data_IF_991914369754
#
_entry.id   IF_991914369754
#
_cell.length_a   1.000
_cell.length_b   1.000
_cell.length_c   1.000
_cell.angle_alpha   90.00
_cell.angle_beta   90.00
_cell.angle_gamma   90.00
#
_symmetry.space_group_name_H-M   'P 1'
#
loop_
_entity.id
_entity.type
_entity.pdbx_description
1 polymer ?
#
# COMPACT_ATOMS: atom_id res chain seq x y z
N UNK A 1 -13.97 -35.54 6.65
CA UNK A 1 -14.22 -33.92 6.96
C UNK A 1 -14.91 -33.36 7.82
N UNK A 2 -14.54 -33.32 8.90
CA UNK A 2 -14.89 -32.69 10.31
C UNK A 2 -14.00 -32.37 11.25
N UNK A 3 -12.46 -32.37 11.16
CA UNK A 3 -11.17 -31.89 11.74
C UNK A 3 -10.31 -31.37 11.36
N UNK A 4 -10.78 -30.38 10.30
CA UNK A 4 -10.18 -29.07 9.73
C UNK A 4 -11.28 -27.44 9.95
N UNK A 5 -11.35 -27.48 11.29
CA UNK A 5 -12.42 -26.39 12.00
C UNK A 5 -12.30 -25.85 13.08
N UNK A 6 -11.27 -26.59 13.88
CA UNK A 6 -11.01 -26.34 15.60
C UNK A 6 -9.45 -25.79 15.44
N UNK A 7 -8.96 -25.49 14.86
CA UNK A 7 -7.21 -24.50 15.11
C UNK A 7 -7.03 -23.64 14.27
N UNK A 8 -8.27 -22.53 14.39
CA UNK A 8 -8.30 -21.37 13.92
C UNK A 8 -8.58 -20.60 15.38
N UNK A 9 -8.38 -21.23 16.39
CA UNK A 9 -8.29 -19.81 17.92
C UNK A 9 -6.92 -20.09 17.87
N UNK A 10 -6.63 -18.94 17.33
CA UNK A 10 -4.98 -17.83 17.51
C UNK A 10 -5.36 -17.07 18.72
N UNK A 11 -4.96 -17.17 19.92
CA UNK A 11 -5.15 -16.46 21.00
C UNK A 11 -4.77 -15.16 20.43
N UNK A 12 -6.01 -14.41 20.45
CA UNK A 12 -6.10 -12.24 20.26
C UNK A 12 -5.12 -11.98 21.13
N UNK A 13 -4.20 -11.75 20.77
CA UNK A 13 -2.85 -11.02 21.46
C UNK A 13 -3.63 -9.71 22.72
N UNK A 14 -4.35 -10.29 23.77
CA UNK A 14 -5.04 -9.55 24.49
C UNK A 14 -4.30 -7.75 24.59
N UNK A 15 -4.56 -6.75 23.61
CA UNK A 15 -4.36 -5.44 23.58
C UNK A 15 -5.06 -5.19 24.44
N UNK A 16 -4.43 -4.94 25.84
CA UNK A 16 -5.65 -4.54 27.04
C UNK A 16 -5.81 -2.79 26.66
N UNK A 17 -7.03 -2.89 26.72
CA UNK A 17 -8.33 -1.73 26.45
C UNK A 17 -8.29 -0.61 27.08
N UNK A 18 -7.28 -0.06 27.45
CA UNK A 18 -7.23 1.38 28.44
C UNK A 18 -7.31 2.56 27.26
N UNK A 19 -8.45 2.98 27.56
CA UNK A 19 -8.33 4.17 26.83
C UNK A 19 -7.09 5.51 27.29
N UNK A 20 -5.87 5.59 26.09
CA UNK A 20 -5.04 6.53 26.48
C UNK A 20 -5.66 7.75 26.90
N UNK A 21 -5.13 8.60 27.57
CA UNK A 21 -5.65 9.91 28.36
C UNK A 21 -5.40 10.79 27.73
N UNK A 22 -5.99 12.12 27.48
CA UNK A 22 -5.96 13.06 26.25
C UNK A 22 -4.13 13.51 26.33
N UNK A 23 -4.02 13.35 27.07
CA UNK A 23 -2.48 14.22 26.95
C UNK A 23 -1.49 13.36 26.51
N UNK A 24 -1.96 12.05 26.64
CA UNK A 24 -1.23 11.33 26.05
C UNK A 24 -1.17 11.35 24.52
N UNK A 25 -2.82 11.08 24.18
CA UNK A 25 -3.09 11.41 22.95
C UNK A 25 -2.43 12.25 22.18
N UNK A 26 -2.70 13.42 22.42
CA UNK A 26 -2.23 14.57 21.77
C UNK A 26 -0.40 14.18 21.29
N UNK A 27 0.04 14.23 22.56
CA UNK A 27 1.82 13.99 22.07
C UNK A 27 1.66 13.06 21.05
N UNK A 28 0.90 11.98 21.31
CA UNK A 28 1.39 11.19 20.14
C UNK A 28 0.85 11.54 18.40
N UNK A 29 -0.29 12.22 18.31
CA UNK A 29 -0.15 12.71 17.02
C UNK A 29 0.31 14.11 16.78
N UNK A 30 1.28 14.78 17.81
CA UNK A 30 2.26 15.47 17.43
C UNK A 30 3.52 14.66 17.03
N UNK A 31 4.06 13.81 17.34
CA UNK A 31 4.77 13.04 17.32
C UNK A 31 4.60 12.45 15.45
N UNK A 32 3.45 11.56 15.28
CA UNK A 32 2.77 11.51 14.01
C UNK A 32 3.21 12.57 12.88
N UNK A 33 2.49 13.83 13.34
CA UNK A 33 2.48 14.84 12.26
C UNK A 33 3.77 15.16 12.04
N UNK A 34 4.85 14.83 13.21
CA UNK A 34 6.13 15.60 12.77
C UNK A 34 7.02 14.16 11.71
N UNK A 35 6.73 13.34 12.38
CA UNK A 35 7.03 12.04 11.73
C UNK A 35 6.49 12.33 9.96
N UNK A 36 5.34 12.76 9.86
CA UNK A 36 4.77 12.65 8.56
C UNK A 36 5.63 13.69 7.24
N UNK A 37 5.59 14.63 7.93
CA UNK A 37 6.81 16.34 7.64
C UNK A 37 8.08 15.89 7.51
N UNK A 38 8.84 15.25 8.68
CA UNK A 38 10.09 15.08 8.33
C UNK A 38 10.75 14.06 7.67
N UNK A 39 9.68 12.54 7.73
CA UNK A 39 10.53 11.38 6.63
C UNK A 39 9.17 10.98 5.79
N UNK A 40 8.03 11.40 6.19
CA UNK A 40 7.22 11.81 4.90
C UNK A 40 7.69 11.94 3.51
N UNK A 41 7.23 13.03 3.88
CA UNK A 41 7.06 14.43 2.98
C UNK A 41 8.63 15.14 2.74
N UNK A 42 9.66 14.48 3.80
CA UNK A 42 11.17 14.87 4.09
C UNK A 42 10.75 16.36 3.98
N UNK A 43 10.24 17.33 4.57
CA UNK A 43 9.63 18.87 3.84
C UNK A 43 10.84 19.89 3.90
N UNK A 44 11.71 20.39 3.08
CA UNK A 44 12.70 21.31 3.04
C UNK A 44 12.14 22.71 3.16
N UNK A 45 12.84 22.91 4.16
CA UNK A 45 12.95 24.74 4.11
C UNK A 45 11.99 25.75 3.05
N UNK A 46 11.61 26.41 3.05
CA UNK A 46 10.74 27.59 2.23
C UNK A 46 9.79 26.51 1.19
N UNK A 47 9.61 25.09 1.39
CA UNK A 47 9.45 24.50 0.27
C UNK A 47 7.46 24.78 0.40
N UNK A 48 6.80 24.32 -0.35
CA UNK A 48 5.00 24.64 -0.12
C UNK A 48 4.63 23.08 0.05
N UNK A 49 3.88 23.00 1.20
CA UNK A 49 3.44 21.55 1.25
C UNK A 49 1.80 21.42 1.22
N UNK A 50 1.64 20.92 0.40
CA UNK A 50 -0.18 20.32 0.26
C UNK A 50 -0.71 19.48 1.19
N UNK A 51 -1.47 19.53 1.92
CA UNK A 51 -2.12 18.36 2.95
C UNK A 51 -3.69 17.96 1.77
N UNK A 52 -3.76 17.07 1.47
CA UNK A 52 -5.47 16.26 1.33
C UNK A 52 -5.97 16.02 2.25
N UNK A 53 -7.14 16.36 2.80
CA UNK A 53 -7.60 15.71 3.90
C UNK A 53 -9.09 15.68 3.72
N UNK A 54 -9.78 14.20 4.13
CA UNK A 54 -10.91 14.54 4.51
C UNK A 54 -11.62 15.61 5.89
N UNK A 55 -12.40 16.30 5.67
CA UNK A 55 -12.75 17.15 6.43
C UNK A 55 -12.89 17.02 7.69
N UNK A 56 -13.75 15.65 8.06
CA UNK A 56 -13.20 15.08 9.39
C UNK A 56 -11.98 14.80 10.02
N UNK A 57 -11.05 14.50 9.41
CA UNK A 57 -9.35 14.82 9.63
C UNK A 57 -8.90 16.31 9.62
N UNK A 58 -9.71 16.85 9.83
CA UNK A 58 -9.40 18.41 10.28
C UNK A 58 -8.40 18.60 11.33
N UNK A 59 -8.57 18.32 12.46
CA UNK A 59 -7.38 17.87 13.64
C UNK A 59 -6.05 17.48 13.29
N UNK A 60 -6.22 16.83 12.55
CA UNK A 60 -4.71 15.85 11.99
C UNK A 60 -4.00 16.91 11.36
N UNK A 61 -4.76 17.27 10.16
CA UNK A 61 -4.38 17.84 9.15
C UNK A 61 -3.52 19.86 9.80
N UNK A 62 -4.17 20.15 11.04
CA UNK A 62 -4.07 21.42 11.53
C UNK A 62 -2.50 20.67 12.34
N UNK A 63 -2.16 20.11 12.85
CA UNK A 63 -1.11 19.44 13.39
C UNK A 63 0.02 19.30 12.34
N UNK A 64 -0.47 18.87 11.32
CA UNK A 64 0.38 18.40 10.40
C UNK A 64 1.19 19.83 9.71
N UNK A 65 0.06 20.76 9.51
CA UNK A 65 0.62 22.34 9.33
C UNK A 65 1.49 22.73 10.11
N UNK A 66 0.64 22.85 11.70
CA UNK A 66 1.82 23.45 12.39
C UNK A 66 3.57 22.64 12.54
N UNK A 67 3.46 21.72 12.41
CA UNK A 67 4.38 20.75 12.51
C UNK A 67 5.44 21.13 11.23
N UNK A 68 4.51 21.26 9.94
CA UNK A 68 5.44 21.95 8.72
C UNK A 68 6.10 23.39 8.95
N UNK A 69 5.07 24.18 9.45
CA UNK A 69 5.63 25.75 9.71
C UNK A 69 7.14 25.37 10.52
N UNK A 70 6.94 24.46 11.88
CA UNK A 70 7.94 24.10 12.36
C UNK A 70 9.20 23.65 11.99
N UNK A 71 9.12 22.95 11.06
CA UNK A 71 10.11 22.41 9.74
C UNK A 71 10.24 23.11 8.79
N UNK A 72 9.82 24.51 8.44
CA UNK A 72 10.29 26.06 7.92
C UNK A 72 9.54 25.83 6.62
N UNK A 73 8.35 25.42 6.42
CA UNK A 73 7.50 25.14 5.55
C UNK A 73 7.35 26.65 4.91
N UNK A 74 7.45 27.22 3.61
CA UNK A 74 7.07 28.71 2.67
C UNK A 74 5.55 28.65 3.40
N UNK A 75 4.87 27.76 3.25
CA UNK A 75 2.99 28.09 3.30
C UNK A 75 3.05 26.42 3.09
N UNK A 76 1.44 26.32 3.90
CA UNK A 76 0.78 25.03 4.05
C UNK A 76 -0.49 25.83 3.49
N UNK A 77 -1.45 24.65 2.59
CA UNK A 77 -2.48 24.84 1.48
C UNK A 77 -2.97 23.25 1.79
N UNK A 78 -4.55 24.04 2.47
CA UNK A 78 -5.29 22.33 2.66
C UNK A 78 -6.60 22.25 1.54
N UNK A 79 -6.45 20.70 0.59
CA UNK A 79 -7.61 20.41 0.06
C UNK A 79 -8.13 20.20 0.42
N UNK A 80 -9.18 19.96 0.92
CA UNK A 80 -10.61 19.36 1.49
C UNK A 80 -11.13 18.74 0.78
N UNK A 81 -11.81 17.50 1.17
CA UNK A 81 -12.35 16.78 0.44
C UNK A 81 -13.74 16.33 1.56
N UNK A 82 -14.93 16.12 1.30
CA UNK A 82 -15.89 15.49 1.83
C UNK A 82 -16.89 14.46 1.12
N UNK A 83 -16.72 13.06 1.70
CA UNK A 83 -17.36 11.84 1.10
C UNK A 83 -18.93 11.94 1.22
N UNK A 84 -19.52 12.69 2.42
CA UNK A 84 -21.12 12.95 2.58
C UNK A 84 -21.03 13.73 1.34
N UNK A 85 -20.81 15.15 1.17
CA UNK A 85 -20.53 15.69 0.24
C UNK A 85 -20.63 14.94 -1.34
N UNK A 86 -19.60 14.60 -1.58
CA UNK A 86 -19.09 13.27 -2.76
C UNK A 86 -20.47 12.46 -2.88
N UNK A 87 -21.03 11.92 -1.94
CA UNK A 87 -22.14 10.82 -1.68
C UNK A 87 -23.33 11.37 -2.86
N UNK A 88 -23.95 12.73 -1.91
CA UNK A 88 -24.86 13.65 -1.94
C UNK A 88 -25.04 13.85 -3.82
N UNK A 89 -23.46 14.42 -4.67
CA UNK A 89 -23.55 15.06 -5.81
C UNK A 89 -23.44 13.85 -6.73
N UNK A 90 -23.30 12.68 -6.26
CA UNK A 90 -23.12 11.92 -7.34
C UNK A 90 -24.75 10.78 -7.40
N UNK A 91 -25.26 11.24 -5.94
CA UNK A 91 -26.95 10.50 -6.23
C UNK A 91 -27.72 11.99 -6.80
N UNK A 92 -27.79 12.78 -6.42
CA UNK A 92 -28.35 14.36 -7.20
C UNK A 92 -28.26 15.18 -8.19
N UNK A 93 -26.84 14.92 -8.17
CA UNK A 93 -26.21 16.22 -9.63
C UNK A 93 -26.28 15.23 -10.87
N UNK A 94 -27.13 15.77 -11.83
CA UNK A 94 -27.20 16.00 -13.56
C UNK A 94 -25.58 15.37 -13.91
N UNK A 95 -26.18 13.98 -14.61
CA UNK A 95 -25.25 12.92 -15.17
C UNK A 95 -24.31 13.07 -16.10
N UNK A 96 -24.06 14.58 -16.55
CA UNK A 96 -23.44 15.04 -17.88
C UNK A 96 -22.43 15.56 -17.08
N UNK A 97 -22.17 16.26 -15.42
CA UNK A 97 -21.58 16.88 -14.91
C UNK A 97 -19.95 15.93 -14.27
N UNK A 98 -20.42 14.84 -14.45
CA UNK A 98 -19.37 13.23 -14.32
C UNK A 98 -18.72 13.38 -15.51
N UNK A 99 -19.29 13.92 -16.72
CA UNK A 99 -17.65 13.62 -17.73
C UNK A 99 -17.15 15.03 -17.57
N UNK A 100 -16.84 15.55 -16.71
CA UNK A 100 -16.38 17.38 -16.44
C UNK A 100 -15.37 17.30 -15.44
N UNK A 101 -14.44 17.67 -15.57
CA UNK A 101 -13.21 18.25 -14.65
C UNK A 101 -12.92 19.85 -14.41
N UNK A 102 -13.18 20.49 -13.58
CA UNK A 102 -13.02 22.23 -13.71
C UNK A 102 -11.40 22.54 -14.10
N UNK A 103 -11.33 23.77 -15.17
CA UNK A 103 -9.83 23.78 -14.90
C UNK A 103 -9.61 24.75 -14.49
N UNK A 104 -10.39 25.24 -13.34
CA UNK A 104 -10.04 25.93 -11.83
C UNK A 104 -9.05 25.24 -11.10
N UNK A 105 -9.59 23.98 -10.92
CA UNK A 105 -9.04 23.02 -9.74
C UNK A 105 -7.83 22.21 -10.78
N UNK A 106 -7.66 21.85 -12.13
CA UNK A 106 -6.66 21.44 -12.63
C UNK A 106 -5.38 22.48 -12.57
N UNK A 107 -5.75 23.90 -13.23
CA UNK A 107 -4.91 24.81 -13.09
C UNK A 107 -4.07 24.84 -11.25
N UNK A 108 -4.68 24.50 -10.26
CA UNK A 108 -4.46 24.37 -9.04
C UNK A 108 -3.37 23.61 -8.79
N UNK A 109 -3.65 21.95 -9.74
CA UNK A 109 -2.82 21.30 -8.93
C UNK A 109 -1.47 21.14 -10.37
N UNK A 110 -1.48 21.65 -11.58
CA UNK A 110 -0.73 22.50 -12.05
C UNK A 110 0.24 23.50 -11.67
N UNK A 111 0.02 24.29 -10.47
CA UNK A 111 0.35 25.22 -9.89
C UNK A 111 1.33 24.43 -8.87
N UNK A 112 1.06 23.59 -8.06
CA UNK A 112 1.18 23.20 -6.69
C UNK A 112 2.47 22.12 -7.67
N UNK A 113 2.44 21.34 -8.92
CA UNK A 113 3.80 21.39 -9.17
C UNK A 113 4.34 21.77 -9.97
N UNK A 114 4.15 23.19 -10.42
CA UNK A 114 5.30 24.32 -11.23
C UNK A 114 5.86 25.31 -9.88
N UNK A 115 5.31 24.39 -8.48
CA UNK A 115 6.16 25.39 -7.21
C UNK A 115 6.89 23.97 -6.64
N UNK A 116 7.12 22.46 -6.98
CA UNK A 116 7.62 21.89 -6.17
C UNK A 116 7.42 21.49 -5.05
N UNK A 117 5.60 21.18 -4.95
CA UNK A 117 5.56 21.34 -3.37
C UNK A 117 5.54 19.63 -2.97
N UNK A 118 5.47 19.52 -1.74
CA UNK A 118 5.45 18.53 -1.35
C UNK A 118 3.82 18.15 -1.13
N UNK A 119 3.51 16.94 -0.97
CA UNK A 119 2.27 16.65 -0.95
C UNK A 119 1.44 15.25 0.35
N UNK A 120 0.96 15.49 1.06
CA UNK A 120 0.44 14.83 2.14
C UNK A 120 -0.95 14.61 1.89
N UNK A 121 -1.20 13.18 1.30
CA UNK A 121 -2.74 12.65 1.48
C UNK A 121 -3.18 11.65 2.64
N UNK A 122 -3.91 12.24 3.70
CA UNK A 122 -4.94 11.47 4.45
C UNK A 122 -6.10 10.48 3.85
N UNK A 123 -5.57 9.46 3.90
CA UNK A 123 -6.69 8.36 3.84
C UNK A 123 -7.71 7.76 5.08
N UNK A 124 -8.54 8.16 5.30
CA UNK A 124 -9.49 7.88 6.02
C UNK A 124 -10.94 7.68 5.77
N UNK A 125 -11.34 7.14 4.66
CA UNK A 125 -12.51 6.85 3.82
C UNK A 125 -13.49 5.91 4.60
N UNK A 126 -14.77 6.08 4.75
CA UNK A 126 -15.70 4.73 5.13
C UNK A 126 -15.75 4.26 4.03
N UNK A 127 -15.74 2.90 4.37
CA UNK A 127 -15.29 1.80 3.26
C UNK A 127 -16.69 1.39 2.56
N UNK A 128 -17.76 1.83 3.45
CA UNK A 128 -19.45 1.77 2.79
C UNK A 128 -19.84 3.22 2.33
N UNK A 129 -19.21 4.31 2.18
CA UNK A 129 -20.06 5.39 1.74
C UNK A 129 -20.67 5.16 0.44
N UNK A 130 -19.72 5.07 -0.35
CA UNK A 130 -20.46 5.21 -1.71
C UNK A 130 -21.07 3.02 -1.89
N UNK A 131 -21.61 2.65 -1.42
CA UNK A 131 -22.31 1.37 -1.61
C UNK A 131 -23.39 0.99 -2.66
N UNK A 132 -23.98 2.24 -1.97
CA UNK A 132 -25.33 2.03 -2.94
C UNK A 132 -25.52 3.76 -4.56
N UNK A 133 -24.29 4.22 -4.12
CA UNK A 133 -24.05 5.19 -5.31
C UNK A 133 -23.81 4.32 -7.02
N UNK A 134 -24.65 5.25 -8.24
CA UNK A 134 -24.59 4.21 -9.29
C UNK A 134 -22.88 4.04 -9.96
N UNK A 135 -22.53 2.61 -10.58
CA UNK A 135 -20.91 2.96 -10.34
C UNK A 135 -20.67 3.42 -11.89
N UNK A 136 -21.65 4.11 -12.76
CA UNK A 136 -21.47 4.44 -13.70
C UNK A 136 -20.63 5.88 -13.81
N UNK A 137 -21.18 6.56 -12.64
CA UNK A 137 -21.09 8.12 -12.72
C UNK A 137 -20.09 8.05 -11.46
N UNK A 138 -19.45 7.11 -11.23
CA UNK A 138 -18.53 6.64 -10.58
C UNK A 138 -16.88 7.07 -11.63
N UNK A 139 -17.26 5.65 -12.26
CA UNK A 139 -15.61 5.36 -13.26
C UNK A 139 -15.87 6.86 -14.65
N UNK A 140 -17.30 7.46 -14.58
CA UNK A 140 -16.64 8.83 -15.70
C UNK A 140 -16.12 9.81 -14.94
N UNK A 141 -16.57 10.23 -13.78
CA UNK A 141 -15.97 11.29 -12.84
C UNK A 141 -14.52 11.02 -12.59
N UNK A 142 -13.87 9.54 -12.37
CA UNK A 142 -12.63 9.25 -12.46
C UNK A 142 -11.80 9.04 -13.30
N UNK A 143 -12.32 8.98 -14.76
CA UNK A 143 -12.36 9.16 -15.88
C UNK A 143 -11.86 10.52 -16.49
N UNK A 144 -12.87 11.86 -15.76
CA UNK A 144 -13.04 13.05 -16.34
C UNK A 144 -11.13 13.78 -15.52
N UNK A 145 -11.32 12.77 -14.47
CA UNK A 145 -10.03 13.30 -13.66
C UNK A 145 -9.01 12.71 -13.85
N UNK A 146 -9.04 11.72 -13.96
CA UNK A 146 -7.67 10.93 -14.56
C UNK A 146 -7.09 11.45 -15.97
N UNK A 147 -7.81 11.71 -17.01
CA UNK A 147 -7.65 12.60 -18.08
C UNK A 147 -7.24 14.03 -18.18
N UNK A 148 -7.95 15.28 -16.97
CA UNK A 148 -7.40 15.99 -16.40
C UNK A 148 -6.28 16.79 -15.70
N UNK A 149 -6.07 15.55 -14.77
CA UNK A 149 -4.40 15.40 -13.98
C UNK A 149 -3.64 14.67 -14.34
N UNK A 150 -3.68 14.41 -15.82
CA UNK A 150 -2.82 13.12 -16.01
C UNK A 150 -1.22 13.65 -15.80
N UNK A 151 -0.84 14.69 -16.06
CA UNK A 151 0.58 15.40 -16.26
C UNK A 151 0.82 15.42 -14.34
N UNK A 152 -0.07 16.16 -13.47
CA UNK A 152 0.05 16.07 -12.54
C UNK A 152 0.40 14.30 -11.90
N UNK A 153 -0.16 13.54 -12.24
CA UNK A 153 -0.37 12.11 -11.27
C UNK A 153 1.07 11.40 -12.42
N UNK A 154 1.52 11.64 -13.69
CA UNK A 154 2.49 11.07 -13.77
C UNK A 154 3.74 12.01 -12.78
N UNK A 155 4.14 12.83 -12.96
CA UNK A 155 4.65 14.08 -12.00
C UNK A 155 5.07 13.11 -10.66
N UNK A 156 3.93 12.72 -9.96
CA UNK A 156 3.95 12.28 -8.85
C UNK A 156 4.60 10.74 -8.91
N UNK A 157 4.17 9.62 -9.74
CA UNK A 157 4.81 8.51 -9.70
C UNK A 157 6.32 8.39 -10.41
N UNK A 158 6.54 9.71 -11.36
CA UNK A 158 7.66 9.72 -11.37
C UNK A 158 8.72 9.83 -10.07
N UNK A 159 8.11 10.65 -9.05
CA UNK A 159 8.99 11.22 -7.74
C UNK A 159 9.48 12.46 -8.25
N UNK A 160 8.93 13.43 -9.25
CA UNK A 160 9.04 14.79 -9.30
C UNK A 160 8.98 15.74 -8.35
N UNK A 161 7.57 14.80 -7.79
CA UNK A 161 7.31 15.85 -6.11
C UNK A 161 7.19 14.74 -5.08
N UNK A 162 7.73 15.27 -3.91
CA UNK A 162 7.69 14.25 -2.49
C UNK A 162 6.49 14.03 -2.35
N UNK A 163 5.74 13.06 -1.94
CA UNK A 163 4.75 12.79 -1.22
C UNK A 163 4.41 11.62 -0.61
N UNK A 164 3.16 11.97 0.27
CA UNK A 164 3.31 10.66 1.33
C UNK A 164 1.58 10.22 1.51
N UNK A 165 1.69 9.18 1.77
CA UNK A 165 -0.21 8.59 2.23
C UNK A 165 -0.16 8.08 3.84
N UNK A 166 -0.87 8.52 4.53
CA UNK A 166 -1.04 8.29 5.85
C UNK A 166 -2.70 8.15 6.14
N UNK A 167 -2.45 6.81 7.38
CA UNK A 167 -4.30 6.82 7.37
C UNK A 167 -4.32 7.19 8.89
N UNK A 168 -5.58 7.68 9.49
CA UNK A 168 -6.40 8.24 10.46
C UNK A 168 -7.36 7.55 10.77
N UNK A 169 -7.88 6.90 12.28
CA UNK A 169 -9.28 6.20 11.94
C UNK A 169 -10.37 7.54 12.02
N UNK A 170 -11.62 6.93 11.36
CA UNK A 170 -12.59 7.04 11.49
C UNK A 170 -13.70 5.89 12.09
N UNK A 171 -14.72 6.74 12.51
CA UNK A 171 -15.58 5.79 13.47
C UNK A 171 -16.18 4.38 12.73
N UNK A 172 -17.08 4.90 11.17
CA UNK A 172 -16.84 4.39 10.53
C UNK A 172 -16.02 2.65 9.58
N UNK A 173 -14.73 3.53 9.28
CA UNK A 173 -13.58 2.83 9.72
C UNK A 173 -13.43 1.28 10.97
N UNK A 174 -12.99 2.06 12.11
CA UNK A 174 -12.87 1.50 13.24
C UNK A 174 -13.78 0.76 13.67
N UNK A 175 -15.48 0.58 13.66
CA UNK A 175 -16.28 -0.51 13.74
C UNK A 175 -16.21 -1.24 12.32
N UNK A 176 -15.65 -1.30 11.39
CA UNK A 176 -15.67 -1.66 10.63
C UNK A 176 -14.62 -3.18 10.65
N UNK A 177 -13.08 -2.73 11.29
CA UNK A 177 -12.16 -3.52 11.72
C UNK A 177 -12.78 -4.45 13.14
N UNK A 178 -13.42 -3.61 14.21
CA UNK A 178 -13.81 -4.26 15.22
C UNK A 178 -15.10 -4.00 15.45
N UNK A 179 -15.47 -5.23 14.87
CA UNK A 179 -17.11 -5.28 14.07
C UNK A 179 -17.19 -5.85 16.33
N UNK A 180 -18.50 -5.21 16.55
CA UNK A 180 -18.92 -5.49 18.20
C UNK A 180 -18.30 -4.46 19.42
N UNK A 181 -17.43 -3.85 19.07
CA UNK A 181 -17.09 -2.79 19.83
C UNK A 181 -17.31 -1.67 19.90
N UNK A 182 -18.11 -0.86 20.74
CA UNK A 182 -18.25 0.76 21.02
C UNK A 182 -17.23 1.59 20.02
N UNK A 183 -18.10 2.52 19.45
CA UNK A 183 -17.70 3.79 18.54
C UNK A 183 -16.30 4.26 18.96
N UNK A 184 -16.09 4.58 20.08
CA UNK A 184 -14.68 5.35 20.33
C UNK A 184 -13.85 4.46 21.09
N UNK A 185 -14.44 3.03 21.71
CA UNK A 185 -13.11 2.24 22.08
C UNK A 185 -12.25 1.76 20.54
N UNK A 186 -13.36 1.24 19.58
CA UNK A 186 -13.00 1.10 18.33
C UNK A 186 -12.22 2.40 17.45
N UNK A 187 -12.62 3.37 17.65
CA UNK A 187 -11.49 4.39 17.27
C UNK A 187 -10.31 4.37 18.11
N UNK A 188 -10.02 4.26 19.19
CA UNK A 188 -9.25 4.52 20.26
C UNK A 188 -7.92 2.98 20.11
N UNK A 189 -8.81 1.98 20.00
CA UNK A 189 -8.14 0.74 19.49
C UNK A 189 -7.32 0.79 17.75
N UNK A 190 -8.03 1.35 17.70
CA UNK A 190 -7.60 1.50 15.60
C UNK A 190 -6.63 2.44 15.56
N UNK A 191 -6.54 3.60 16.84
CA UNK A 191 -5.08 4.76 16.82
C UNK A 191 -3.93 3.88 17.69
N UNK A 192 -4.34 3.46 18.70
CA UNK A 192 -3.37 1.92 19.17
C UNK A 192 -2.52 1.52 17.83
N UNK A 193 -3.10 0.66 17.45
CA UNK A 193 -2.86 -0.13 15.92
C UNK A 193 -1.81 0.97 14.83
N UNK A 194 -2.50 1.82 14.14
CA UNK A 194 -1.84 2.94 13.36
C UNK A 194 -0.74 2.91 14.17
N UNK A 195 -0.51 3.77 15.45
CA UNK A 195 0.72 4.25 16.14
C UNK A 195 1.51 3.21 16.04
N UNK A 196 1.45 1.98 16.64
CA UNK A 196 1.97 1.00 16.41
C UNK A 196 3.13 0.47 15.15
N UNK A 197 1.83 0.46 14.17
CA UNK A 197 2.71 0.13 12.30
C UNK A 197 3.07 1.40 11.85
N UNK A 198 3.04 2.57 12.36
CA UNK A 198 4.18 3.86 12.51
C UNK A 198 4.96 3.47 13.44
N UNK A 199 5.42 2.83 14.27
CA UNK A 199 6.42 2.84 15.07
C UNK A 199 6.23 3.93 16.18
N UNK A 200 4.95 4.37 16.80
CA UNK A 200 4.94 5.69 17.70
C UNK A 200 4.85 4.53 19.07
N UNK A 201 5.49 4.52 19.96
CA UNK A 201 5.68 3.94 20.93
C UNK A 201 4.81 4.77 22.24
N UNK A 202 3.85 4.10 22.74
CA UNK A 202 2.83 5.11 23.32
C UNK A 202 3.52 5.28 25.00
N UNK A 203 4.47 3.98 25.20
CA UNK A 203 5.16 3.85 25.97
C UNK A 203 6.41 4.26 26.46
N UNK A 204 6.91 4.66 25.25
CA UNK A 204 8.44 5.13 25.51
C UNK A 204 8.24 6.13 24.84
N UNK A 205 7.74 7.61 25.79
CA UNK A 205 7.55 8.66 25.62
C UNK A 205 8.51 9.77 24.88
N UNK A 206 9.83 9.61 25.17
CA UNK A 206 10.81 10.03 24.79
C UNK A 206 11.62 9.39 23.88
N UNK A 207 10.89 8.22 22.61
CA UNK A 207 11.81 8.11 21.87
C UNK A 207 11.37 8.86 20.82
N UNK A 208 11.96 9.23 19.97
CA UNK A 208 11.73 9.82 18.15
C UNK A 208 11.26 9.01 17.16
N UNK A 209 10.27 9.37 16.95
CA UNK A 209 9.51 8.38 16.20
C UNK A 209 10.41 8.29 14.49
N UNK A 210 10.99 9.64 14.13
CA UNK A 210 11.88 10.06 12.81
C UNK A 210 13.42 9.11 13.45
N UNK A 211 13.85 8.78 14.39
CA UNK A 211 14.98 7.96 14.48
C UNK A 211 14.63 6.38 14.04
N UNK A 212 13.18 5.68 14.72
CA UNK A 212 13.16 4.60 14.77
C UNK A 212 12.48 4.38 13.10
N UNK A 213 12.28 5.63 12.51
CA UNK A 213 11.93 5.48 10.81
C UNK A 213 13.27 5.27 10.10
N UNK A 214 14.26 6.01 10.62
CA UNK A 214 15.42 6.07 9.68
C UNK A 214 16.33 5.08 9.82
N UNK A 215 16.34 4.00 11.02
CA UNK A 215 16.35 2.41 11.26
C UNK A 215 15.96 1.74 10.37
N UNK A 216 14.52 1.78 10.77
CA UNK A 216 13.70 1.28 9.42
C UNK A 216 13.67 0.99 7.78
N UNK A 217 13.95 2.54 7.58
CA UNK A 217 14.16 2.75 6.17
C UNK A 217 15.82 1.89 5.98
N UNK A 218 16.76 1.90 6.63
CA UNK A 218 18.18 1.44 6.56
C UNK A 218 17.81 0.12 6.04
N UNK A 219 17.38 -0.78 7.11
CA UNK A 219 17.13 -1.90 7.08
C UNK A 219 16.45 -2.30 5.79
N UNK A 220 15.54 -1.57 5.26
CA UNK A 220 14.61 -2.56 4.23
C UNK A 220 15.42 -1.57 2.72
N UNK A 221 16.25 -0.57 2.93
CA UNK A 221 17.63 -0.06 1.67
C UNK A 221 18.55 -1.24 1.75
N UNK A 222 18.84 -1.90 3.21
CA UNK A 222 20.47 -2.95 3.21
C UNK A 222 19.12 -4.20 2.15
N UNK A 223 18.24 -4.39 2.48
CA UNK A 223 17.70 -5.63 1.24
C UNK A 223 17.25 -5.08 0.14
N UNK A 224 16.77 -3.75 -0.16
CA UNK A 224 16.97 -4.05 -1.40
C UNK A 224 18.33 -3.93 -2.14
N UNK A 225 19.16 -3.49 -1.56
CA UNK A 225 20.69 -3.12 -2.28
C UNK A 225 21.46 -4.42 -2.55
N UNK A 226 21.09 -5.89 -1.32
CA UNK A 226 21.41 -6.41 -1.56
C UNK A 226 20.75 -7.73 -2.12
N UNK A 227 19.31 -7.27 -3.19
CA UNK A 227 18.37 -7.88 -3.95
C UNK A 227 19.13 -7.16 -5.05
N UNK A 228 19.10 -6.34 -5.11
CA UNK A 228 19.95 -5.85 -6.51
C UNK A 228 21.08 -5.89 -7.16
N UNK A 229 21.87 -6.37 -6.13
CA UNK A 229 23.18 -6.92 -6.03
C UNK A 229 23.34 -8.16 -6.64
N UNK A 230 22.42 -9.38 -5.77
CA UNK A 230 22.49 -10.22 -6.41
C UNK A 230 22.05 -10.90 -7.85
N UNK A 231 20.83 -9.74 -8.42
CA UNK A 231 20.39 -10.10 -9.57
C UNK A 231 19.81 -11.77 -10.23
N UNK A 232 18.81 -12.14 -9.03
CA UNK A 232 18.18 -13.25 -9.21
C UNK A 232 17.73 -13.59 -10.25
N UNK A 233 17.78 -14.69 -11.02
CA UNK A 233 16.95 -15.25 -12.04
C UNK A 233 15.88 -15.99 -11.88
N UNK A 234 15.36 -16.65 -10.46
CA UNK A 234 14.04 -16.81 -10.32
C UNK A 234 14.03 -16.52 -8.44
N UNK A 235 12.79 -16.40 -7.86
CA UNK A 235 12.66 -16.61 -6.65
C UNK A 235 11.49 -18.33 -6.62
N UNK A 236 12.51 -18.75 -5.50
CA UNK A 236 10.76 -20.06 -5.47
C UNK A 236 10.67 -20.19 -3.77
N UNK A 237 9.49 -19.84 -3.46
CA UNK A 237 8.27 -19.70 -2.46
C UNK A 237 7.94 -20.97 -2.02
N UNK A 238 8.14 -21.62 -0.97
CA UNK A 238 7.74 -22.37 0.01
C UNK A 238 7.33 -22.29 1.45
N UNK A 239 6.16 -23.35 1.58
CA UNK A 239 5.08 -22.80 3.19
C UNK A 239 4.74 -24.22 3.56
N UNK A 240 3.91 -24.58 4.42
CA UNK A 240 3.75 -25.46 5.30
C UNK A 240 2.06 -25.46 4.96
N UNK A 241 1.55 -23.84 3.80
CA UNK A 241 -0.05 -24.81 3.40
C UNK A 241 0.07 -24.98 2.20
N UNK A 242 1.00 -25.18 1.74
CA UNK A 242 1.30 -26.36 0.43
C UNK A 242 1.73 -25.15 -0.60
N UNK A 243 2.29 -23.77 -0.65
CA UNK A 243 2.67 -23.09 -1.58
C UNK A 243 3.90 -24.12 -2.14
N UNK A 244 3.99 -23.80 -3.44
CA UNK A 244 5.68 -24.36 -4.35
C UNK A 244 5.09 -23.46 -5.24
N UNK A 245 6.24 -22.48 -5.19
CA UNK A 245 5.64 -21.78 -6.59
C UNK A 245 7.10 -20.83 -6.98
N UNK A 246 7.62 -21.29 -8.11
CA UNK A 246 8.90 -20.25 -9.31
C UNK A 246 8.70 -19.39 -9.57
N UNK A 247 8.69 -17.76 -9.59
CA UNK A 247 8.61 -16.61 -10.28
C UNK A 247 10.26 -16.28 -10.67
N UNK A 248 9.88 -16.42 -11.86
CA UNK A 248 11.36 -15.56 -12.65
C UNK A 248 11.20 -14.20 -12.49
N UNK A 249 12.46 -13.81 -12.51
CA UNK A 249 12.85 -12.16 -12.19
C UNK A 249 13.33 -11.80 -13.66
N UNK A 250 12.74 -10.35 -14.79
CA UNK A 250 13.33 -10.44 -15.93
C UNK A 250 14.56 -9.79 -15.61
N UNK A 251 15.51 -9.73 -16.71
CA UNK A 251 17.06 -9.31 -16.83
C UNK A 251 16.49 -7.69 -16.35
N UNK A 252 17.69 -7.34 -15.58
CA UNK A 252 17.32 -6.04 -15.38
C UNK A 252 16.28 -5.14 -13.98
N UNK A 253 15.85 -6.29 -13.51
CA UNK A 253 14.45 -5.88 -12.80
C UNK A 253 15.47 -5.19 -11.30
N UNK A 254 14.72 -4.14 -11.26
CA UNK A 254 15.21 -2.73 -9.93
C UNK A 254 14.02 -3.60 -8.20
N UNK A 255 14.66 -3.63 -7.29
CA UNK A 255 13.96 -3.61 -5.93
C UNK A 255 13.79 -2.23 -5.65
N UNK A 256 12.84 -2.06 -5.44
CA UNK A 256 12.31 -0.60 -4.54
C UNK A 256 11.77 -0.92 -3.41
N UNK A 257 11.51 -0.18 -2.39
CA UNK A 257 10.80 -0.10 -0.96
C UNK A 257 11.49 0.79 -0.27
N UNK A 258 10.86 0.92 0.92
CA UNK A 258 11.76 1.71 2.52
C UNK A 258 11.48 3.09 2.04
N UNK A 259 12.43 3.65 1.00
CA UNK A 259 12.08 5.49 1.50
C UNK A 259 12.46 5.66 -0.45
N UNK A 260 12.08 6.78 -0.96
CA UNK A 260 11.63 7.21 -2.31
C UNK A 260 12.84 8.06 -2.86
N UNK A 261 13.63 8.33 -4.00
CA UNK A 261 13.91 9.67 -4.07
C UNK A 261 14.06 10.58 -5.50
N UNK A 262 13.20 11.58 -4.84
CA UNK A 262 12.57 12.49 -5.53
C UNK A 262 13.53 13.10 -7.05
N UNK A 263 12.92 13.82 -7.24
CA UNK A 263 13.96 14.29 -8.54
C UNK A 263 14.44 15.70 -8.33
N UNK A 264 14.62 16.27 -7.09
CA UNK A 264 15.84 17.18 -6.45
C UNK A 264 16.90 16.54 -5.60
N UNK A 265 16.57 14.87 -5.74
CA UNK A 265 17.66 14.42 -4.91
C UNK A 265 17.32 13.65 -3.45
N UNK A 266 16.74 14.56 -2.72
CA UNK A 266 16.15 14.12 -1.51
C UNK A 266 15.33 13.36 -1.57
N UNK A 267 15.37 12.12 -0.53
CA UNK A 267 15.15 11.06 0.22
C UNK A 267 13.53 10.81 1.03
N UNK A 268 12.62 10.53 0.37
CA UNK A 268 11.17 10.71 1.09
C UNK A 268 10.32 9.21 1.64
N UNK A 269 9.50 8.91 2.37
CA UNK A 269 8.93 7.57 2.04
C UNK A 269 7.24 8.39 1.41
N UNK A 270 6.96 7.22 0.98
CA UNK A 270 5.88 7.31 0.40
C UNK A 270 4.51 7.02 0.80
N UNK A 271 4.90 5.85 1.58
CA UNK A 271 3.67 5.45 2.61
C UNK A 271 3.93 5.01 3.77
N UNK A 272 2.96 5.86 4.87
CA UNK A 272 3.36 5.38 5.93
C UNK A 272 1.92 4.30 6.47
N UNK A 273 2.21 3.64 6.94
CA UNK A 273 3.25 2.70 7.44
C UNK A 273 3.84 2.10 5.92
N UNK A 274 4.85 1.51 5.70
CA UNK A 274 5.53 0.61 4.68
C UNK A 274 6.42 -0.21 5.07
N UNK A 275 6.59 -1.21 4.97
CA UNK A 275 7.22 -2.64 5.26
C UNK A 275 8.04 -3.50 4.59
N UNK A 276 7.55 -3.06 2.89
CA UNK A 276 8.11 -3.75 1.85
C UNK A 276 9.35 -3.26 1.34
N UNK A 277 9.90 -4.32 0.34
CA UNK A 277 11.10 -4.34 -0.54
C UNK A 277 9.68 -5.08 -2.07
N UNK A 278 9.77 -4.21 -3.28
CA UNK A 278 9.12 -4.70 -4.14
C UNK A 278 9.85 -4.83 -5.72
N UNK A 279 9.18 -5.83 -6.47
CA UNK A 279 9.75 -5.55 -7.61
C UNK A 279 8.64 -6.07 -8.98
N UNK A 280 9.06 -6.40 -10.34
CA UNK A 280 8.46 -7.41 -10.87
C UNK A 280 9.18 -8.54 -11.23
N UNK A 281 7.84 -9.00 -11.13
CA UNK A 281 8.13 -10.68 -12.22
C UNK A 281 8.11 -10.43 -13.28
N UNK A 282 8.67 -11.82 -14.12
CA UNK A 282 8.46 -11.92 -15.76
C UNK A 282 7.18 -12.41 -15.77
N UNK A 283 6.56 -11.43 -16.82
CA UNK A 283 5.03 -12.10 -16.89
C UNK A 283 4.88 -13.73 -17.61
N UNK A 284 5.68 -14.01 -18.03
CA UNK A 284 5.72 -15.41 -18.57
C UNK A 284 6.49 -16.62 -18.09
N UNK A 285 6.94 -16.09 -16.74
CA UNK A 285 7.78 -16.55 -15.83
C UNK A 285 7.50 -17.38 -14.29
N UNK A 286 6.29 -17.68 -14.25
CA UNK A 286 5.61 -18.24 -13.06
C UNK A 286 4.90 -19.61 -13.12
N UNK A 287 5.65 -20.26 -12.40
CA UNK A 287 5.00 -21.64 -12.55
C UNK A 287 5.10 -22.00 -10.72
N UNK A 288 4.10 -23.07 -11.06
CA UNK A 288 3.62 -23.80 -9.82
C UNK A 288 2.03 -23.44 -9.29
N UNK A 289 2.11 -23.55 -7.68
CA UNK A 289 0.68 -23.11 -6.73
C UNK A 289 1.47 -21.93 -5.74
N UNK A 290 0.37 -21.67 -5.72
CA UNK A 290 0.10 -20.37 -4.36
C UNK A 290 -0.58 -20.60 -3.50
N UNK A 291 -1.04 -20.38 -2.08
CA UNK A 291 -2.21 -20.66 -1.44
C UNK A 291 -2.29 -19.29 -0.85
N UNK A 292 -3.01 -18.14 -0.98
CA UNK A 292 -3.04 -17.28 -0.06
C UNK A 292 -3.05 -17.29 1.29
N UNK A 293 -2.43 -16.16 2.29
CA UNK A 293 -2.45 -16.55 3.53
C UNK A 293 -3.63 -15.80 4.33
N UNK A 294 -4.02 -14.90 3.79
CA UNK A 294 -5.11 -13.79 4.00
C UNK A 294 -5.89 -13.94 3.10
N UNK A 295 -7.37 -13.12 3.68
CA UNK A 295 -8.87 -13.03 2.92
C UNK A 295 -8.27 -11.86 2.08
N UNK A 296 -8.76 -11.74 0.85
CA UNK A 296 -8.44 -10.41 -0.21
C UNK A 296 -9.45 -9.71 -0.19
N UNK A 297 -9.98 -8.44 0.22
CA UNK A 297 -11.07 -7.62 0.40
C UNK A 297 -10.98 -7.11 -1.40
N UNK A 298 -11.63 -7.08 -2.33
CA UNK A 298 -11.84 -6.65 -3.58
C UNK A 298 -13.10 -6.10 -3.34
N UNK A 299 -13.36 -4.47 -3.78
CA UNK A 299 -14.05 -3.66 -3.86
C UNK A 299 -15.36 -3.95 -2.60
N UNK A 300 -14.95 -4.49 -1.72
CA UNK A 300 -16.22 -4.59 -0.46
C UNK A 300 -16.32 -6.36 0.00
N UNK A 301 -15.84 -7.14 -1.28
CA UNK A 301 -16.21 -8.19 -1.25
C UNK A 301 -15.05 -8.61 -0.94
N UNK A 302 -15.25 -10.32 -0.05
CA UNK A 302 -13.81 -10.81 0.29
C UNK A 302 -13.99 -12.24 -0.67
N UNK A 303 -12.74 -12.20 -0.69
CA UNK A 303 -12.24 -13.47 -1.34
C UNK A 303 -11.49 -14.70 -0.29
N UNK A 304 -11.75 -15.72 0.47
CA UNK A 304 -11.45 -16.13 1.21
C UNK A 304 -10.70 -17.71 0.64
N UNK A 305 -9.35 -18.20 1.38
CA UNK A 305 -8.97 -19.78 0.98
C UNK A 305 -8.90 -19.83 -0.25
N UNK A 306 -8.11 -18.63 -0.91
CA UNK A 306 -7.83 -18.18 -2.49
C UNK A 306 -6.02 -19.56 -2.97
N UNK A 307 -6.64 -20.32 -3.74
CA UNK A 307 -5.27 -21.32 -4.27
C UNK A 307 -5.14 -21.08 -5.58
N UNK A 308 -4.31 -20.61 -6.53
CA UNK A 308 -3.95 -20.32 -7.67
C UNK A 308 -2.98 -21.18 -7.97
N UNK A 309 -3.25 -22.02 -9.39
CA UNK A 309 -2.29 -22.25 -10.16
C UNK A 309 -1.51 -21.91 -11.30
N UNK A 310 -0.42 -21.57 -12.07
CA UNK A 310 0.38 -20.80 -12.63
C UNK A 310 1.12 -21.92 -13.45
N UNK A 311 1.26 -21.27 -14.90
CA UNK A 311 1.41 -22.26 -16.22
C UNK A 311 2.28 -21.47 -16.72
N UNK A 312 3.73 -20.97 -17.21
CA UNK A 312 3.97 -19.87 -18.12
C UNK A 312 3.57 -18.79 -17.98
N UNK A 313 3.18 -18.09 -16.20
CA UNK A 313 3.11 -16.75 -16.16
C UNK A 313 1.59 -16.93 -15.68
N UNK A 314 0.73 -17.65 -16.60
CA UNK A 314 -0.88 -17.35 -16.53
C UNK A 314 -1.01 -18.07 -15.41
N UNK A 315 -2.40 -17.78 -14.63
CA UNK A 315 -3.05 -18.55 -13.61
C UNK A 315 -4.34 -19.65 -14.43
N UNK A 316 -3.74 -20.85 -14.83
CA UNK A 316 -4.49 -21.83 -14.84
C UNK A 316 -5.52 -22.45 -14.34
N UNK A 317 -5.63 -22.31 -13.15
CA UNK A 317 -6.44 -22.43 -12.10
C UNK A 317 -6.75 -21.63 -11.58
N UNK A 318 -7.88 -21.70 -10.78
CA UNK A 318 -7.92 -20.24 -9.93
C UNK A 318 -9.12 -21.54 -8.68
N UNK A 319 -9.29 -21.03 -7.65
CA UNK A 319 -10.25 -22.07 -6.54
C UNK A 319 -10.11 -20.53 -5.29
N UNK A 320 -11.45 -20.28 -4.37
CA UNK A 320 -11.39 -20.07 -3.40
C UNK A 320 -12.53 -20.49 -2.52
N UNK A 321 -12.46 -20.54 -1.35
CA UNK A 321 -13.64 -21.19 -0.53
C UNK A 321 -15.15 -20.39 -0.19
N UNK A 322 -14.40 -18.93 -0.39
CA UNK A 322 -15.55 -17.89 -0.56
C UNK A 322 -15.42 -16.75 -1.55
N UNK A 323 -15.91 -16.43 -2.71
CA UNK A 323 -15.71 -15.40 -3.60
C UNK A 323 -15.15 -15.91 -4.77
N UNK A 324 -15.74 -17.07 -5.07
CA UNK A 324 -15.24 -17.84 -6.30
C UNK A 324 -15.66 -16.65 -7.59
N UNK A 325 -16.99 -16.20 -7.83
CA UNK A 325 -17.23 -15.46 -8.91
C UNK A 325 -16.65 -14.49 -8.65
N UNK A 326 -16.07 -13.83 -7.71
CA UNK A 326 -15.57 -12.11 -7.49
C UNK A 326 -13.92 -12.56 -8.08
N UNK A 327 -13.61 -13.55 -7.45
CA UNK A 327 -12.27 -14.30 -8.37
C UNK A 327 -12.14 -14.42 -9.96
N UNK A 328 -13.00 -15.45 -10.28
CA UNK A 328 -13.34 -14.63 -11.51
C UNK A 328 -13.37 -13.50 -12.52
N UNK A 329 -14.24 -12.92 -12.17
CA UNK A 329 -14.25 -11.34 -12.90
C UNK A 329 -13.19 -10.60 -12.90
N UNK A 330 -12.19 -10.59 -11.60
CA UNK A 330 -11.18 -10.10 -10.79
C UNK A 330 -9.91 -10.28 -12.73
N UNK A 331 -10.12 -11.99 -12.64
CA UNK A 331 -8.85 -12.79 -13.54
C UNK A 331 -9.37 -11.99 -14.85
N UNK A 332 -10.79 -11.98 -15.27
CA UNK A 332 -11.18 -11.90 -16.42
C UNK A 332 -11.39 -10.07 -16.77
N UNK A 333 -10.77 -9.41 -15.84
CA UNK A 333 -10.61 -7.81 -16.55
C UNK A 333 -10.49 -7.71 -17.97
N UNK A 334 -9.28 -7.95 -17.81
CA UNK A 334 -8.08 -8.35 -18.78
C UNK A 334 -7.69 -9.30 -19.49
N UNK A 335 -6.78 -9.60 -20.57
CA UNK A 335 -5.75 -10.71 -20.49
C UNK A 335 -4.37 -10.11 -19.35
N UNK A 336 -4.07 -9.24 -19.06
CA UNK A 336 -3.22 -8.73 -17.84
C UNK A 336 -3.76 -9.34 -16.29
N UNK A 337 -4.57 -9.51 -16.04
CA UNK A 337 -5.54 -9.44 -15.17
C UNK A 337 -5.10 -10.89 -14.93
N UNK A 338 -4.63 -12.02 -15.90
CA UNK A 338 -4.09 -13.33 -15.15
C UNK A 338 -3.06 -13.81 -15.15
N UNK A 339 -2.04 -12.78 -15.19
CA UNK A 339 -0.61 -12.49 -14.52
C UNK A 339 -0.38 -11.78 -13.44
N UNK A 340 0.60 -12.41 -12.96
CA UNK A 340 1.09 -11.32 -11.59
C UNK A 340 2.19 -9.67 -12.37
N UNK A 341 2.02 -9.04 -11.61
CA UNK A 341 2.34 -7.51 -11.82
C UNK A 341 3.37 -7.34 -10.97
N UNK A 342 3.15 -8.07 -9.36
CA UNK A 342 4.24 -7.60 -8.66
C UNK A 342 4.32 -8.79 -7.83
N UNK A 343 5.79 -8.50 -7.03
CA UNK A 343 6.11 -9.40 -6.23
C UNK A 343 7.11 -8.64 -5.01
N UNK A 344 6.41 -8.32 -3.61
CA UNK A 344 6.57 -7.88 -2.73
C UNK A 344 7.00 -9.05 -1.37
N UNK A 345 8.40 -8.87 -0.71
CA UNK A 345 8.74 -9.03 0.65
C UNK A 345 8.77 -8.63 1.82
N UNK A 346 8.01 -8.98 2.26
CA UNK A 346 7.09 -8.13 3.71
C UNK A 346 7.47 -9.15 5.23
N UNK A 347 8.52 -9.00 5.69
CA UNK A 347 8.98 -9.87 7.36
C UNK A 347 7.39 -10.00 8.43
N UNK A 348 7.47 -11.43 8.10
CA UNK A 348 6.51 -12.24 9.43
C UNK A 348 6.31 -11.58 10.27
N UNK A 349 7.57 -10.71 10.77
CA UNK A 349 7.82 -10.19 12.08
C UNK A 349 7.74 -8.48 12.29
N UNK A 350 6.93 -8.28 11.70
CA UNK A 350 6.42 -7.09 11.81
C UNK A 350 5.22 -6.42 12.15
N UNK A 351 5.06 -5.06 13.10
CA UNK A 351 4.23 -4.27 13.53
C UNK A 351 3.06 -4.56 13.15
N UNK A 352 2.52 -4.79 11.73
CA UNK A 352 1.07 -4.57 10.78
C UNK A 352 0.65 -6.33 11.22
N UNK A 353 1.90 -7.01 11.07
CA UNK A 353 1.56 -8.90 11.07
C UNK A 353 1.12 -8.98 12.17
N UNK A 354 2.35 -8.80 13.43
CA UNK A 354 1.85 -9.18 14.59
C UNK A 354 0.66 -8.66 15.29
N UNK A 355 -0.04 -7.78 15.02
CA UNK A 355 -1.53 -6.91 15.05
C UNK A 355 -2.40 -8.41 14.91
N UNK A 356 -2.22 -9.02 14.49
CA UNK A 356 -3.66 -10.01 13.93
C UNK A 356 -4.73 -8.96 13.26
N UNK A 357 -4.54 -7.63 12.97
CA UNK A 357 -5.74 -7.30 12.27
C UNK A 357 -5.79 -7.26 10.72
N UNK A 358 -7.05 -7.31 10.16
CA UNK A 358 -7.70 -6.91 8.66
C UNK A 358 -8.12 -5.52 9.29
N UNK A 359 -7.42 -4.88 8.16
CA UNK A 359 -7.88 -3.16 8.36
C UNK A 359 -8.45 -2.75 7.75
N UNK A 360 -9.05 -3.44 6.54
CA UNK A 360 -9.98 -3.17 4.86
C UNK A 360 -9.27 -1.96 4.08
N UNK A 361 -8.11 -1.40 4.61
CA UNK A 361 -7.31 -0.28 4.33
C UNK A 361 -5.88 -0.80 3.87
N UNK A 362 -5.92 -0.95 2.41
CA UNK A 362 -4.55 -1.41 1.23
C UNK A 362 -3.19 -1.12 1.68
N UNK A 363 -3.28 0.16 2.46
CA UNK A 363 -1.96 1.07 2.89
C UNK A 363 -1.67 0.02 4.08
N UNK A 364 -2.18 -0.98 4.94
CA UNK A 364 -1.67 -1.45 6.07
C UNK A 364 -2.19 -2.87 5.80
N UNK A 365 -2.97 -3.38 5.03
CA UNK A 365 -2.92 -5.07 4.87
C UNK A 365 -2.29 -5.44 3.73
N UNK A 366 -1.59 -4.87 2.75
CA UNK A 366 -0.52 -5.08 1.45
C UNK A 366 0.67 -5.17 2.56
N UNK A 367 0.81 -4.49 3.61
CA UNK A 367 2.10 -4.47 4.57
C UNK A 367 2.34 -5.83 5.58
N UNK A 368 1.39 -6.20 5.43
CA UNK A 368 1.25 -7.07 6.56
C UNK A 368 1.71 -8.86 6.77
N UNK A 369 2.18 -8.30 4.98
CA UNK A 369 2.68 -10.18 4.74
C UNK A 369 3.55 -10.07 3.30
N UNK A 370 4.31 -10.91 3.14
CA UNK A 370 4.82 -11.23 1.63
C UNK A 370 3.46 -11.11 0.45
N UNK A 371 3.48 -10.94 -0.48
CA UNK A 371 2.55 -10.59 -1.19
C UNK A 371 2.47 -10.89 -2.75
N UNK A 372 1.93 -11.20 -3.28
CA UNK A 372 1.94 -10.96 -5.01
C UNK A 372 0.44 -10.10 -5.44
N UNK A 373 1.01 -9.28 -6.65
CA UNK A 373 -0.18 -8.79 -7.27
C UNK A 373 -0.71 -9.40 -8.78
N UNK A 374 -1.62 -9.14 -8.47
CA UNK A 374 -2.12 -9.79 -10.43
C UNK A 374 -2.30 -8.47 -11.17
N UNK A 375 -2.14 -8.71 -12.23
CA UNK A 375 -2.24 -7.29 -13.30
C UNK A 375 -1.24 -6.16 -13.48
N UNK A 376 -1.05 -5.49 -13.45
CA UNK A 376 -0.21 -4.25 -14.08
C UNK A 376 0.76 -3.96 -13.13
N UNK A 377 2.38 -4.22 -13.37
CA UNK A 377 3.14 -3.97 -13.06
C UNK A 377 3.97 -2.57 -13.37
N UNK A 378 4.90 -1.91 -12.35
CA UNK A 378 5.55 -0.92 -12.32
C UNK A 378 6.64 -0.85 -13.04
N UNK A 379 6.84 0.04 -14.29
CA UNK A 379 8.04 -0.08 -14.94
C UNK A 379 9.16 0.47 -14.59
N UNK A 380 9.13 1.39 -12.96
CA UNK A 380 10.28 1.85 -12.55
C UNK A 380 11.24 0.34 -11.92
N UNK A 381 10.29 -0.52 -11.74
CA UNK A 381 10.88 -1.69 -11.06
C UNK A 381 11.52 -2.06 -12.51
N UNK A 382 12.06 -2.02 -13.41
CA UNK A 382 12.79 -2.30 -14.48
C UNK A 382 13.61 -1.37 -15.03
N UNK A 383 15.13 -1.32 -15.19
CA UNK A 383 16.22 -0.85 -15.70
C UNK A 383 15.86 0.07 -17.28
N UNK A 384 15.78 1.23 -16.56
CA UNK A 384 14.96 2.29 -17.87
C UNK A 384 13.64 2.19 -18.03
N UNK A 385 12.54 1.45 -17.67
CA UNK A 385 11.39 0.78 -17.91
C UNK A 385 10.65 2.17 -18.02
N UNK A 386 10.84 3.29 -17.30
CA UNK A 386 10.02 4.65 -17.16
C UNK A 386 10.26 5.31 -18.64
N UNK A 387 11.51 4.74 -19.61
CA UNK A 387 11.51 5.62 -20.70
C UNK A 387 11.01 4.49 -22.08
N UNK A 388 10.30 3.36 -21.63
CA UNK A 388 10.51 2.34 -22.90
C UNK A 388 8.40 2.52 -22.90
N UNK A 389 8.24 2.43 -23.84
CA UNK A 389 6.84 2.15 -24.14
C UNK A 389 6.19 1.01 -23.96
N UNK A 390 4.97 1.13 -24.10
CA UNK A 390 4.17 -0.60 -23.53
C UNK A 390 4.43 -1.81 -24.57
N UNK A 391 4.72 -1.84 -25.93
CA UNK A 391 5.12 -2.79 -26.53
C UNK A 391 6.72 -3.22 -25.87
N UNK A 392 7.66 -2.27 -26.15
CA UNK A 392 9.43 -2.67 -25.44
C UNK A 392 8.89 -3.16 -23.68
N UNK A 393 8.39 -2.59 -22.87
CA UNK A 393 8.02 -3.42 -21.60
C UNK A 393 7.36 -4.89 -21.76
N UNK A 394 6.52 -5.10 -22.60
CA UNK A 394 6.12 -6.29 -22.74
C UNK A 394 6.79 -7.28 -23.59
N UNK A 395 7.81 -6.89 -23.96
CA UNK A 395 8.74 -7.96 -24.96
C UNK A 395 10.04 -8.34 -23.57
N UNK A 396 10.28 -7.39 -22.27
CA UNK A 396 10.34 -7.07 -21.31
C UNK A 396 10.42 -8.36 -20.60
N UNK A 397 9.07 -8.63 -20.19
CA UNK A 397 8.62 -9.81 -19.75
C UNK A 397 7.17 -8.52 -18.27
N UNK A 398 7.79 -7.15 -18.64
CA UNK A 398 6.76 -6.41 -18.17
C UNK A 398 4.85 -6.92 -18.01
N UNK A 399 4.48 -7.08 -17.24
CA UNK A 399 2.66 -7.10 -17.41
C UNK A 399 2.22 -5.55 -17.68
N UNK A 400 0.92 -5.64 -18.07
CA UNK A 400 0.72 -4.69 -18.31
C UNK A 400 -1.19 -4.62 -18.34
N UNK A 401 -2.16 -4.61 -17.30
CA UNK A 401 -3.11 -4.54 -16.90
C UNK A 401 -4.33 -3.37 -16.54
N UNK A 402 -5.44 -3.41 -16.69
CA UNK A 402 -6.34 -2.27 -15.94
C UNK A 402 -6.61 -2.63 -14.64
N UNK A 403 -5.82 -3.57 -14.04
CA UNK A 403 -5.83 -3.91 -12.55
C UNK A 403 -5.05 -3.76 -12.51
N UNK A 404 -4.37 -3.70 -10.92
CA UNK A 404 -3.44 -4.15 -9.85
C UNK A 404 -4.03 -4.50 -8.60
N UNK A 405 -3.82 -5.64 -8.05
CA UNK A 405 -4.84 -6.20 -7.09
C UNK A 405 -3.76 -7.22 -5.79
N UNK A 406 -3.39 -6.90 -4.90
CA UNK A 406 -2.28 -7.70 -3.85
C UNK A 406 -3.27 -8.76 -2.94
N UNK A 407 -2.81 -9.79 -2.75
CA UNK A 407 -2.76 -11.05 -2.27
C UNK A 407 -1.94 -11.24 -1.57
N UNK A 408 -2.06 -11.55 -0.06
CA UNK A 408 -0.85 -12.07 0.61
C UNK A 408 -0.30 -13.07 0.20
N UNK A 409 0.78 -13.88 0.93
CA UNK A 409 1.16 -15.28 0.59
C UNK A 409 1.59 -15.25 1.64
N UNK A 410 2.79 -14.53 2.44
CA UNK A 410 3.17 -14.96 3.55
C UNK A 410 2.77 -15.24 4.66
N UNK A 411 3.52 -16.32 5.72
CA UNK A 411 3.45 -17.09 6.80
C UNK A 411 4.49 -17.11 7.25
N UNK A 412 4.28 -17.46 8.48
CA UNK A 412 5.39 -17.63 9.59
C UNK A 412 6.63 -18.84 9.47
N UNK A 413 6.14 -20.20 8.82
CA UNK A 413 7.25 -20.98 7.64
C UNK A 413 7.44 -20.56 6.72
N UNK A 414 7.24 -19.39 5.98
CA UNK A 414 7.77 -18.96 4.84
C UNK A 414 8.99 -18.86 4.42
N UNK A 415 9.62 -19.98 3.56
CA UNK A 415 10.95 -19.33 3.08
C UNK A 415 10.73 -19.37 1.36
N UNK A 416 11.59 -18.61 0.96
CA UNK A 416 12.22 -17.81 -0.24
C UNK A 416 13.44 -18.37 -0.46
N UNK A 417 13.85 -18.98 -1.57
CA UNK A 417 15.14 -18.97 -2.05
C UNK A 417 15.33 -18.03 -3.81
N UNK A 418 16.46 -17.48 -3.51
CA UNK A 418 16.99 -16.84 -4.92
C UNK A 418 17.72 -17.79 -5.58
N UNK A 419 17.57 -17.49 -6.83
CA UNK A 419 17.76 -18.81 -7.64
C UNK A 419 18.99 -17.84 -8.47
N UNK A 420 19.92 -17.90 -8.53
CA UNK A 420 21.18 -17.11 -9.91
C UNK A 420 20.78 -17.77 -11.09
N UNK A 421 21.33 -17.50 -12.13
CA UNK A 421 21.74 -17.70 -13.09
C UNK A 421 22.29 -18.65 -13.62
N UNK A 422 23.11 -19.47 -13.04
CA UNK A 422 24.15 -20.50 -12.87
C UNK A 422 23.60 -21.56 -12.23
N UNK A 423 21.90 -21.38 -11.34
CA UNK A 423 20.98 -22.37 -11.04
C UNK A 423 21.86 -22.65 -9.16
N UNK A 424 22.91 -21.72 -8.56
CA UNK A 424 22.92 -21.50 -6.80
C UNK A 424 21.75 -21.10 -6.56
N UNK A 425 21.86 -21.57 -5.14
CA UNK A 425 20.61 -20.75 -4.18
C UNK A 425 20.71 -20.35 -3.34
N UNK A 426 20.49 -18.99 -2.74
CA UNK A 426 20.80 -18.44 -1.59
C UNK A 426 18.92 -17.82 -0.88
N UNK A 427 19.41 -18.36 0.30
CA UNK A 427 18.29 -18.47 1.23
C UNK A 427 18.01 -16.80 1.29
N UNK A 428 16.19 -16.15 0.85
CA UNK A 428 16.31 -14.91 0.85
C UNK A 428 15.17 -14.71 2.16
N UNK A 429 14.13 -15.93 2.45
CA UNK A 429 13.50 -15.61 3.33
C UNK A 429 13.72 -16.91 4.34
N UNK A 430 13.60 -16.77 5.71
CA UNK A 430 13.24 -18.54 6.27
C UNK A 430 12.61 -18.15 7.63
N UNK A 431 11.52 -19.01 7.83
CA UNK A 431 10.41 -18.46 9.26
C UNK A 431 9.90 -17.69 9.07
N UNK A 432 9.35 -17.22 7.44
CA UNK A 432 8.57 -15.66 7.66
C UNK A 432 9.36 -14.43 7.38
N UNK A 433 10.98 -14.49 7.85
CA UNK A 433 11.50 -13.29 7.74
C UNK A 433 12.63 -13.17 7.10
N UNK A 434 13.46 -12.45 6.65
CA UNK A 434 14.64 -11.92 6.06
C UNK A 434 16.17 -12.51 6.79
N UNK A 435 16.22 -13.62 5.70
CA UNK A 435 17.54 -14.42 6.21
C UNK A 435 18.59 -13.84 5.29
N UNK A 436 18.83 -12.56 5.11
CA UNK A 436 19.86 -11.88 4.29
C UNK A 436 20.84 -11.16 5.70
N UNK A 437 22.48 -11.71 5.45
CA UNK A 437 23.60 -10.96 6.39
C UNK A 437 23.58 -9.72 6.53
#
# INVERSE_FOLDING_TARGET
MEKLVEQGNMEHGNVAGGSMDSGTMEKLLDKYAKLVVCTGVNLQKGQLLVVNAPIECADFARRIAGAAFTAGARDVKVNWSDEQFARIRLEEAASEVFDEFPNWRRDMFMDFKAKGAAVVSIHASDPMIFQHVEPDKMLRSQRAAGKALLEYRQAMMNNELRWCVVSIPTESWAKKVFAGEEGEQAVARLWQAIFRAVRIDAEQEDADPVEAWQQHVDFLQKACRFMNEQQFAALHYTNGLGTDLTVKLPKGHVWAGGAEIAGDGVCFVANMPTEEIYTLPDRNGVDGVVYASKPLNYNGNLIEGMRLEFAAGKVVRAEAARGQEILDKLLAVDEGASYLGEVALVQYDSPISNSGILFYNTLFDENAACHLAFGKAYPTCLQGGEKMDSAELLQRGVNDSLVHEDFMVGTADLAIEGIRADGSRVQVFKDGNFAIA
#
